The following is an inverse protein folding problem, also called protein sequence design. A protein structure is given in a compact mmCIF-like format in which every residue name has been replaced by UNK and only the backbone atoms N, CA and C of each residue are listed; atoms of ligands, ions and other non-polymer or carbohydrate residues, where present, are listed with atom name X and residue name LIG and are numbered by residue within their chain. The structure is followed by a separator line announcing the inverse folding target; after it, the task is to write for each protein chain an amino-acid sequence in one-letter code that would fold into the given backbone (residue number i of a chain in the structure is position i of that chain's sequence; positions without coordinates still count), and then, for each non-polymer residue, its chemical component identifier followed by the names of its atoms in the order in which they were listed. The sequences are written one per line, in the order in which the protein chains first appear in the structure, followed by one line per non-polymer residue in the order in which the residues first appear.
data_IF_990147577054
#
_entry.id   IF_990147577054
#
_cell.length_a   1.000
_cell.length_b   1.000
_cell.length_c   1.000
_cell.angle_alpha   90.00
_cell.angle_beta   90.00
_cell.angle_gamma   90.00
#
_symmetry.space_group_name_H-M   'P 1'
#
loop_
_entity.id
_entity.type
_entity.pdbx_description
1 polymer ?
#
# COMPACT_ATOMS: atom_id res chain seq x y z
N UNK A 1 1.28 23.78 15.51
CA UNK A 1 3.01 23.67 14.45
C UNK A 1 2.68 23.70 13.16
N UNK A 2 3.41 24.37 12.38
CA UNK A 2 2.94 24.40 10.98
C UNK A 2 4.09 24.22 10.03
N UNK A 3 4.21 22.76 10.32
CA UNK A 3 5.73 22.00 9.31
C UNK A 3 4.88 21.48 8.20
N UNK A 4 3.66 21.11 8.23
CA UNK A 4 2.89 20.52 6.99
C UNK A 4 2.58 21.49 6.11
N UNK A 5 2.58 22.78 6.39
CA UNK A 5 2.24 24.07 5.21
C UNK A 5 3.34 23.94 3.95
N UNK A 6 4.89 23.79 4.82
CA UNK A 6 6.27 23.79 3.90
C UNK A 6 5.81 22.08 3.26
N UNK A 7 5.62 20.90 3.68
CA UNK A 7 5.56 20.30 2.84
C UNK A 7 4.50 19.77 2.30
N UNK A 8 3.38 20.49 2.22
CA UNK A 8 2.44 20.92 1.11
C UNK A 8 3.10 21.52 -0.35
N UNK A 9 4.10 22.37 0.15
CA UNK A 9 4.59 23.12 -0.97
C UNK A 9 5.38 22.21 -1.64
N UNK A 10 5.91 21.36 -0.84
CA UNK A 10 7.06 20.36 -1.41
C UNK A 10 6.09 19.42 -2.47
N UNK A 11 4.93 19.15 -1.89
CA UNK A 11 3.95 18.24 -2.56
C UNK A 11 3.00 18.99 -3.77
N UNK A 12 3.76 20.09 -3.96
CA UNK A 12 3.08 20.37 -5.15
C UNK A 12 4.22 20.53 -6.35
N UNK A 13 5.23 20.98 -5.44
CA UNK A 13 6.57 20.45 -6.78
C UNK A 13 6.54 19.42 -7.15
N UNK A 14 6.51 18.38 -6.42
CA UNK A 14 6.18 16.69 -6.62
C UNK A 14 4.90 16.81 -7.48
N UNK A 15 3.74 17.27 -7.04
CA UNK A 15 2.67 16.89 -8.43
C UNK A 15 2.80 17.50 -9.72
N UNK A 16 3.56 18.94 -10.05
CA UNK A 16 4.05 19.46 -11.08
C UNK A 16 5.32 18.57 -12.05
N UNK A 17 5.71 18.02 -10.97
CA UNK A 17 6.82 17.38 -11.55
C UNK A 17 5.94 15.60 -12.19
N UNK A 18 5.29 15.16 -11.71
CA UNK A 18 4.59 14.24 -12.07
C UNK A 18 3.00 14.56 -13.07
N UNK A 19 2.90 15.68 -13.39
CA UNK A 19 1.94 16.05 -14.54
C UNK A 19 0.50 15.65 -13.42
N UNK A 20 0.32 15.92 -12.46
CA UNK A 20 -0.73 15.78 -11.63
C UNK A 20 -1.67 16.89 -11.19
N UNK A 21 -3.41 17.17 -11.42
CA UNK A 21 -3.99 17.53 -11.24
C UNK A 21 -4.19 17.17 -9.85
N UNK A 22 -4.17 18.35 -8.81
CA UNK A 22 -3.87 18.26 -7.52
C UNK A 22 -4.88 19.53 -6.95
N UNK A 23 -5.90 19.71 -5.28
CA UNK A 23 -6.21 20.55 -5.06
C UNK A 23 -5.14 20.55 -3.40
N UNK A 24 -5.18 22.28 -2.89
CA UNK A 24 -4.77 22.21 -1.52
C UNK A 24 -5.24 21.94 -0.58
N UNK A 25 -4.74 21.35 0.46
CA UNK A 25 -5.42 21.05 1.94
C UNK A 25 -5.81 22.66 2.00
N UNK A 26 -6.69 23.44 3.25
CA UNK A 26 -6.85 24.17 3.78
C UNK A 26 -6.22 23.48 5.21
N UNK A 27 -6.10 24.57 5.94
CA UNK A 27 -5.37 24.36 6.96
C UNK A 27 -5.86 23.51 8.09
N UNK A 28 -7.20 23.54 8.07
CA UNK A 28 -8.31 22.88 9.12
C UNK A 28 -7.41 21.32 8.32
N UNK A 29 -7.67 21.30 7.16
CA UNK A 29 -7.52 19.46 7.03
C UNK A 29 -5.91 19.58 7.18
N UNK A 30 -5.05 19.98 7.31
CA UNK A 30 -3.69 20.20 7.42
C UNK A 30 -3.41 19.32 9.10
N UNK A 31 -3.98 20.29 9.76
CA UNK A 31 -4.44 19.79 11.09
C UNK A 31 -4.80 18.46 11.50
N UNK A 32 -5.71 18.68 10.91
CA UNK A 32 -6.36 16.79 10.37
C UNK A 32 -5.80 15.94 10.06
N UNK A 33 -5.04 16.03 8.70
CA UNK A 33 -3.89 14.84 8.60
C UNK A 33 -3.06 15.10 9.41
N UNK A 34 -2.22 15.85 9.61
CA UNK A 34 -0.86 15.84 10.60
C UNK A 34 -1.47 15.11 12.11
N UNK A 35 -2.52 15.14 12.53
CA UNK A 35 -2.92 14.61 14.28
C UNK A 35 -3.49 13.50 13.65
N UNK A 36 -3.45 12.22 12.50
CA UNK A 36 -4.01 11.48 11.85
C UNK A 36 -2.82 10.36 11.48
N UNK A 37 -1.73 11.37 11.06
CA UNK A 37 -0.49 11.24 10.33
C UNK A 37 0.67 10.60 11.78
N UNK A 38 0.21 11.66 12.53
CA UNK A 38 1.44 11.39 14.08
C UNK A 38 0.75 9.83 14.52
N UNK A 39 -0.45 9.72 14.71
CA UNK A 39 -0.97 8.91 15.83
C UNK A 39 -1.20 7.44 14.81
N UNK A 40 -1.24 7.52 13.53
CA UNK A 40 -1.31 5.94 12.75
C UNK A 40 0.34 5.75 12.36
N UNK A 41 1.21 6.51 12.47
CA UNK A 41 2.53 6.10 11.45
C UNK A 41 3.45 6.60 12.10
N UNK A 42 3.18 7.27 13.26
CA UNK A 42 4.69 8.04 13.97
C UNK A 42 4.31 6.99 15.22
N UNK A 43 3.26 7.20 16.08
CA UNK A 43 3.19 6.88 17.58
C UNK A 43 2.53 5.76 17.50
N UNK A 44 2.05 4.89 16.95
CA UNK A 44 1.95 3.44 16.82
C UNK A 44 2.95 2.58 16.23
N UNK A 45 4.40 3.17 15.50
CA UNK A 45 5.67 2.19 14.87
C UNK A 45 6.25 1.75 16.64
N UNK A 46 6.60 0.53 16.27
CA UNK A 46 7.57 0.39 17.65
C UNK A 46 9.09 0.26 17.32
N UNK A 47 9.43 0.90 16.49
CA UNK A 47 10.85 2.04 16.33
C UNK A 47 11.11 3.15 15.89
N UNK A 48 12.16 2.87 15.61
CA UNK A 48 12.65 4.73 15.14
C UNK A 48 12.81 4.66 13.45
N UNK A 49 13.07 3.53 13.02
CA UNK A 49 13.23 3.26 11.55
C UNK A 49 12.22 3.02 10.93
N UNK A 50 10.94 2.34 11.09
CA UNK A 50 10.03 2.66 10.63
C UNK A 50 9.37 4.30 10.21
N UNK A 51 9.64 4.56 11.85
CA UNK A 51 8.68 6.16 11.92
C UNK A 51 9.84 7.08 10.54
N UNK A 52 10.83 6.98 10.83
CA UNK A 52 11.89 7.41 9.79
C UNK A 52 11.43 7.22 8.14
N UNK A 53 10.85 6.09 8.01
CA UNK A 53 10.39 5.86 6.94
C UNK A 53 9.36 6.75 6.06
N UNK A 54 8.28 6.39 7.52
CA UNK A 54 7.14 7.33 7.30
C UNK A 54 7.39 9.14 6.58
N UNK A 55 8.24 9.80 8.01
CA UNK A 55 9.00 10.53 8.06
C UNK A 55 9.48 11.07 6.54
N UNK A 56 10.12 10.34 5.97
CA UNK A 56 10.46 10.93 4.69
C UNK A 56 9.76 10.74 3.31
N UNK A 57 8.67 9.69 3.97
CA UNK A 57 7.49 10.07 2.80
C UNK A 57 6.28 11.00 2.85
N UNK A 58 6.78 11.99 3.74
CA UNK A 58 5.34 12.79 4.64
C UNK A 58 4.82 13.37 3.08
N UNK A 59 5.89 14.11 2.51
CA UNK A 59 5.11 14.81 0.82
C UNK A 59 4.27 14.14 0.53
N UNK A 60 5.00 12.80 -0.35
CA UNK A 60 4.32 12.10 -1.02
C UNK A 60 2.93 11.53 -0.82
N UNK A 61 2.64 11.14 0.70
CA UNK A 61 1.76 10.92 1.86
C UNK A 61 0.66 12.65 1.52
N UNK A 62 1.39 13.54 2.24
CA UNK A 62 0.65 14.47 1.62
C UNK A 62 -0.37 15.06 0.12
N UNK A 63 0.65 14.59 -1.05
CA UNK A 63 0.20 14.90 -2.22
C UNK A 63 -1.03 13.64 -2.69
N UNK A 64 -0.35 12.64 -2.32
CA UNK A 64 -1.83 11.62 -1.51
C UNK A 64 -3.41 12.18 -1.41
N UNK A 65 -3.28 13.27 -0.51
CA UNK A 65 -4.03 13.55 0.12
C UNK A 65 -4.70 14.64 -0.89
N UNK A 66 -4.39 15.65 -1.28
CA UNK A 66 -4.82 16.75 -2.24
C UNK A 66 -5.31 15.79 -3.71
N UNK A 67 -4.32 15.13 -4.31
CA UNK A 67 -5.06 13.90 -5.04
C UNK A 67 -6.74 13.45 -4.82
N UNK A 68 -6.49 13.28 -3.37
CA UNK A 68 -8.01 12.35 -2.91
C UNK A 68 -8.86 13.81 -2.85
N UNK A 69 -8.87 14.81 -2.47
CA UNK A 69 -9.53 15.86 -2.18
C UNK A 69 -10.28 15.99 -3.54
N UNK A 70 -9.14 16.41 -4.72
CA UNK A 70 -9.05 16.54 -6.15
C UNK A 70 -10.37 15.70 -6.87
N UNK A 71 -10.13 14.50 -6.83
CA UNK A 71 -10.35 13.05 -7.09
C UNK A 71 -11.85 12.83 -6.95
N UNK A 72 -11.78 13.02 -5.31
CA UNK A 72 -13.60 13.14 -4.51
C UNK A 72 -14.24 13.84 -4.51
N UNK A 73 -13.71 15.03 -4.93
CA UNK A 73 -14.52 16.49 -4.64
C UNK A 73 -14.82 16.58 -2.92
N UNK A 74 -14.13 16.00 -2.59
CA UNK A 74 -14.30 16.14 -0.63
C UNK A 74 -13.35 16.44 0.52
N UNK A 75 -14.10 17.25 1.72
CA UNK A 75 -12.50 17.60 2.58
C UNK A 75 -12.04 16.13 3.30
N UNK A 76 -11.02 16.45 3.47
CA UNK A 76 -9.69 15.35 4.14
C UNK A 76 -9.79 15.49 5.58
N UNK A 77 -10.46 14.25 6.05
CA UNK A 77 -10.61 14.25 7.44
C UNK A 77 -9.78 13.16 8.12
N UNK A 78 -9.56 12.77 8.96
CA UNK A 78 -9.09 11.61 9.81
C UNK A 78 -9.52 10.34 9.80
N UNK A 79 -9.35 9.58 10.46
CA UNK A 79 -9.92 8.27 10.82
C UNK A 79 -11.34 7.95 10.33
N UNK A 80 -12.08 8.88 11.13
CA UNK A 80 -13.11 8.78 11.54
C UNK A 80 -13.57 9.96 10.70
N UNK A 81 -13.96 9.81 9.30
CA UNK A 81 -14.74 11.20 8.93
C UNK A 81 -15.72 11.35 8.89
N UNK A 82 -16.77 12.45 8.69
CA UNK A 82 -18.00 12.21 8.71
C UNK A 82 -18.57 11.74 7.66
N UNK A 83 -20.00 12.37 7.52
CA UNK A 83 -20.42 11.66 6.34
C UNK A 83 -20.05 12.21 5.06
N UNK A 84 -20.62 11.65 3.87
CA UNK A 84 -19.42 12.08 2.60
C UNK A 84 -18.32 12.60 2.81
N UNK A 85 -17.48 12.24 4.01
CA UNK A 85 -15.81 12.85 3.38
C UNK A 85 -14.98 12.20 3.05
N UNK A 86 -13.50 12.41 2.95
CA UNK A 86 -12.74 11.72 2.57
C UNK A 86 -11.87 11.16 4.17
N UNK A 87 -11.76 9.68 4.56
CA UNK A 87 -10.67 9.48 5.56
C UNK A 87 -9.49 9.25 4.73
N UNK A 88 -8.50 9.74 5.84
CA UNK A 88 -6.95 9.68 5.52
C UNK A 88 -6.30 10.90 6.37
N UNK A 89 -4.63 10.77 6.41
CA UNK A 89 -4.07 9.24 6.20
C UNK A 89 -4.54 7.58 6.93
N UNK A 90 -4.75 6.83 6.02
CA UNK A 90 -5.20 5.65 6.98
C UNK A 90 -4.30 4.59 6.41
N UNK A 91 -3.73 3.38 7.18
CA UNK A 91 -3.00 2.57 6.80
C UNK A 91 -3.75 1.60 5.69
N UNK A 92 -2.85 1.03 4.52
CA UNK A 92 -3.43 0.20 3.26
C UNK A 92 -3.65 -0.58 3.98
N UNK A 93 -5.32 -1.34 3.57
CA UNK A 93 -5.75 -2.34 3.79
C UNK A 93 -6.02 -3.15 2.85
N UNK A 94 -5.69 -4.50 2.30
CA UNK A 94 -6.16 -5.93 1.30
C UNK A 94 -7.52 -5.07 0.41
N UNK A 95 -8.51 -4.91 1.15
CA UNK A 95 -9.44 -4.26 0.58
C UNK A 95 -10.19 -3.30 -0.02
N UNK A 96 -8.88 -2.36 0.23
CA UNK A 96 -8.46 -1.11 -0.72
C UNK A 96 -8.42 -1.14 -1.71
N UNK A 97 -7.62 -2.45 -2.56
CA UNK A 97 -7.17 -2.77 -3.42
C UNK A 97 -8.22 -3.49 -4.43
N UNK A 98 -8.99 -4.15 -4.05
CA UNK A 98 -10.25 -5.18 -4.67
C UNK A 98 -10.75 -5.82 -3.39
N UNK A 99 -11.63 -7.13 -4.35
CA UNK A 99 -12.07 -8.19 -3.61
C UNK A 99 -11.00 -8.66 -2.49
N UNK A 100 -10.91 -8.43 -1.49
CA UNK A 100 -10.16 -9.43 -0.55
C UNK A 100 -9.59 -8.80 0.50
N UNK A 101 -9.99 -10.13 1.51
CA UNK A 101 -10.62 -9.26 3.16
C UNK A 101 -9.55 -9.12 4.25
N UNK A 102 -8.18 -9.91 3.74
CA UNK A 102 -7.10 -9.33 4.66
C UNK A 102 -6.11 -9.42 4.11
N UNK A 103 -4.84 -9.03 4.44
CA UNK A 103 -3.66 -9.29 4.33
C UNK A 103 -3.47 -10.73 5.15
N UNK A 104 -4.19 -10.45 6.21
CA UNK A 104 -3.81 -11.35 7.35
C UNK A 104 -4.71 -12.82 7.56
N UNK A 105 -5.42 -12.80 6.44
CA UNK A 105 -6.67 -14.03 6.35
C UNK A 105 -6.26 -15.19 6.02
N UNK A 106 -5.16 -16.07 6.08
CA UNK A 106 -4.83 -17.00 5.96
C UNK A 106 -5.41 -18.19 6.73
N UNK A 107 -6.41 -18.36 7.81
CA UNK A 107 -6.95 -18.88 8.72
C UNK A 107 -9.00 -18.97 8.38
N UNK A 108 -8.95 -17.96 8.14
CA UNK A 108 -10.77 -17.64 8.06
C UNK A 108 -11.13 -18.05 6.64
N UNK A 109 -12.21 -18.86 6.82
CA UNK A 109 -13.22 -19.30 5.49
C UNK A 109 -12.36 -19.70 4.25
N UNK A 110 -11.72 -20.82 4.29
CA UNK A 110 -12.00 -21.98 3.25
C UNK A 110 -10.53 -22.83 3.25
N UNK A 111 -10.79 -23.62 4.24
CA UNK A 111 -9.76 -24.70 4.30
C UNK A 111 -9.11 -25.82 3.48
N UNK A 112 -9.00 -25.17 2.09
CA UNK A 112 -8.53 -26.20 0.67
C UNK A 112 -7.62 -26.25 0.42
N UNK A 113 -7.39 -25.07 -0.03
CA UNK A 113 -6.10 -24.42 -1.38
C UNK A 113 -5.29 -23.14 -0.81
N UNK A 114 -5.62 -22.47 0.12
CA UNK A 114 -5.04 -21.07 0.04
C UNK A 114 -3.77 -21.02 0.93
N UNK A 115 -3.06 -20.17 0.72
CA UNK A 115 -1.98 -19.83 1.64
C UNK A 115 -0.52 -20.36 1.23
N UNK A 116 -0.73 -20.66 -0.53
CA UNK A 116 0.44 -21.54 -0.94
C UNK A 116 0.88 -21.37 -2.60
N UNK A 117 1.86 -20.23 -2.40
CA UNK A 117 2.20 -20.27 -3.47
C UNK A 117 3.27 -20.72 -3.99
N UNK A 118 3.60 -21.33 -5.28
CA UNK A 118 4.17 -21.70 -5.99
C UNK A 118 5.92 -21.06 -5.97
N UNK A 119 6.65 -22.14 -6.34
CA UNK A 119 8.13 -21.53 -6.16
C UNK A 119 8.21 -21.79 -7.77
N UNK A 120 9.66 -20.92 -7.88
CA UNK A 120 10.49 -21.10 -9.65
C UNK A 120 9.62 -20.52 -10.59
N UNK A 121 8.42 -19.53 -10.05
CA UNK A 121 7.33 -19.07 -11.14
C UNK A 121 6.82 -17.70 -10.43
N UNK A 122 6.92 -16.53 -11.13
CA UNK A 122 6.22 -15.56 -10.90
C UNK A 122 4.63 -16.05 -10.71
N UNK A 123 3.74 -15.36 -9.06
CA UNK A 123 2.53 -15.93 -8.72
C UNK A 123 1.91 -14.00 -8.51
N UNK A 124 0.41 -14.38 -8.70
CA UNK A 124 -0.27 -12.91 -8.52
C UNK A 124 -1.07 -12.55 -7.37
N UNK A 125 -0.51 -11.76 -6.87
CA UNK A 125 -0.28 -11.12 -5.74
C UNK A 125 -1.81 -10.21 -5.40
N UNK A 126 -1.55 -8.81 -6.09
CA UNK A 126 -3.03 -8.12 -6.51
C UNK A 126 -3.40 -8.38 -7.76
N UNK A 127 -4.55 -8.60 -7.79
CA UNK A 127 -5.51 -8.44 -8.92
C UNK A 127 -7.19 -8.47 -8.93
N UNK A 128 -7.51 -8.48 -9.99
CA UNK A 128 -9.15 -8.11 -10.02
C UNK A 128 -9.71 -9.06 -9.56
N UNK A 129 -8.59 -10.46 -9.41
CA UNK A 129 -9.89 -11.45 -9.79
C UNK A 129 -9.62 -12.38 -8.22
N UNK A 130 -9.09 -12.01 -6.97
CA UNK A 130 -9.32 -12.24 -5.37
C UNK A 130 -10.11 -12.45 -4.78
N UNK A 131 -10.38 -13.76 -3.95
CA UNK A 131 -11.01 -13.87 -3.12
C UNK A 131 -10.02 -14.03 -1.77
N UNK A 132 -8.86 -14.73 -2.18
CA UNK A 132 -7.47 -14.29 -0.72
C UNK A 132 -6.56 -13.92 -1.74
N UNK A 133 -4.82 -14.11 -0.56
CA UNK A 133 -4.02 -14.13 -1.40
C UNK A 133 -3.40 -15.64 -2.54
N UNK A 134 -2.75 -15.00 -3.46
CA UNK A 134 -2.35 -16.22 -4.22
C UNK A 134 -3.18 -16.75 -5.73
N UNK A 135 -4.44 -16.57 -5.83
CA UNK A 135 -4.96 -16.75 -7.17
C UNK A 135 -4.36 -17.90 -7.76
N UNK A 136 -4.81 -18.56 -8.78
CA UNK A 136 -4.07 -19.16 -9.84
C UNK A 136 -5.11 -18.81 -10.84
N UNK A 137 -4.67 -18.12 -11.98
CA UNK A 137 -4.69 -17.93 -13.37
C UNK A 137 -5.54 -16.68 -13.30
N UNK A 138 -5.19 -15.49 -12.77
CA UNK A 138 -5.80 -14.14 -13.14
C UNK A 138 -4.68 -13.02 -12.94
N UNK A 139 -4.13 -12.71 -14.75
CA UNK A 139 -3.43 -11.86 -15.25
C UNK A 139 -3.79 -10.41 -15.14
N UNK A 140 -5.17 -10.42 -14.54
CA UNK A 140 -6.11 -9.28 -14.98
C UNK A 140 -5.62 -7.92 -14.00
N UNK A 141 -5.29 -6.55 -14.20
CA UNK A 141 -5.23 -5.95 -13.14
C UNK A 141 -6.23 -5.33 -12.41
N UNK A 142 -6.22 -4.79 -11.47
CA UNK A 142 -7.42 -4.02 -10.64
C UNK A 142 -7.09 -2.82 -11.35
N UNK A 143 -8.58 -2.42 -10.95
CA UNK A 143 -8.64 -1.03 -11.57
C UNK A 143 -8.82 0.07 -10.31
N UNK A 144 -8.66 1.06 -10.22
CA UNK A 144 -8.39 1.90 -8.99
C UNK A 144 -10.01 2.57 -9.44
N UNK A 145 -10.64 3.06 -8.30
CA UNK A 145 -12.23 3.50 -7.98
C UNK A 145 -11.95 4.90 -8.10
N UNK A 146 -12.94 5.82 -8.27
CA UNK A 146 -12.93 6.98 -7.87
C UNK A 146 -13.06 7.24 -6.54
N UNK A 147 -13.25 6.28 -5.92
CA UNK A 147 -13.34 6.31 -3.89
C UNK A 147 -12.18 5.63 -3.32
N UNK A 148 -11.13 5.96 -4.24
CA UNK A 148 -9.88 5.44 -3.42
C UNK A 148 -9.20 6.29 -4.18
N UNK A 149 -7.73 6.48 -3.26
CA UNK A 149 -6.01 7.25 -3.86
C UNK A 149 -5.08 6.23 -2.86
N UNK A 150 -4.41 5.35 -3.10
CA UNK A 150 -3.10 5.12 -2.45
C UNK A 150 -2.00 5.57 -2.79
N UNK A 151 -0.88 5.75 -1.92
CA UNK A 151 0.82 5.98 -1.76
C UNK A 151 1.39 4.89 -1.25
N UNK A 152 2.04 4.15 -2.29
CA UNK A 152 2.86 3.43 -1.48
C UNK A 152 4.10 3.71 -1.69
N UNK A 153 4.80 3.62 -0.85
CA UNK A 153 6.62 3.98 -0.51
C UNK A 153 7.50 2.91 -0.24
N UNK A 154 6.63 2.25 0.77
CA UNK A 154 7.76 0.58 0.98
C UNK A 154 6.68 -0.35 0.79
N UNK A 155 7.69 -1.83 1.25
CA UNK A 155 6.75 -3.51 0.91
C UNK A 155 7.57 -3.56 2.38
N UNK A 156 6.72 -4.13 3.19
CA UNK A 156 7.09 -5.19 4.20
C UNK A 156 6.68 -6.73 4.08
N UNK A 157 6.71 -7.41 5.26
CA UNK A 157 6.02 -8.53 5.17
C UNK A 157 5.99 -8.92 6.54
N UNK A 158 5.19 -9.09 7.29
CA UNK A 158 4.71 -9.79 8.33
C UNK A 158 5.17 -10.86 8.83
N UNK A 159 5.49 -12.01 7.60
CA UNK A 159 5.93 -13.10 8.41
C UNK A 159 6.90 -13.37 9.19
N UNK A 160 7.26 -14.15 9.93
CA UNK A 160 8.65 -13.47 10.80
C UNK A 160 10.15 -14.47 9.81
N UNK A 161 9.82 -14.92 8.82
CA UNK A 161 10.63 -15.39 7.75
C UNK A 161 10.02 -15.08 6.41
N UNK A 162 10.22 -13.61 5.94
CA UNK A 162 10.21 -13.77 4.56
C UNK A 162 10.81 -14.48 3.29
N UNK A 163 9.92 -14.99 2.67
CA UNK A 163 10.66 -15.55 1.27
C UNK A 163 10.50 -14.97 0.29
N UNK A 164 9.91 -13.84 0.55
CA UNK A 164 9.92 -12.99 -1.20
C UNK A 164 11.14 -12.19 -1.94
N UNK A 165 11.45 -13.07 -2.83
CA UNK A 165 13.14 -13.19 -3.87
C UNK A 165 12.52 -11.11 -4.20
N UNK A 166 11.69 -11.34 -5.07
CA UNK A 166 11.10 -10.02 -5.68
C UNK A 166 9.65 -10.21 -6.26
N UNK A 167 9.64 -8.48 -6.55
CA UNK A 167 8.27 -8.14 -6.90
C UNK A 167 8.29 -7.46 -8.35
N UNK A 168 6.99 -7.88 -8.98
CA UNK A 168 7.29 -7.00 -10.19
C UNK A 168 5.63 -6.36 -10.22
N UNK A 169 6.08 -4.88 -11.02
CA UNK A 169 4.21 -4.43 -10.64
C UNK A 169 4.39 -4.01 -11.95
N UNK A 170 2.56 -4.25 -12.52
CA UNK A 170 2.55 -3.48 -13.64
C UNK A 170 0.93 -2.50 -13.61
N UNK A 171 1.05 -1.20 -14.22
CA UNK A 171 0.46 0.30 -13.69
C UNK A 171 0.39 0.66 -15.05
N UNK A 172 -0.90 0.68 -15.49
CA UNK A 172 -1.37 1.14 -16.85
C UNK A 172 -0.61 0.39 -18.02
N UNK A 173 -0.90 -0.87 -17.83
CA UNK A 173 -0.43 -1.93 -18.90
C UNK A 173 0.92 -2.00 -18.88
N UNK A 174 2.22 -0.82 -18.51
CA UNK A 174 3.32 -0.54 -18.72
C UNK A 174 4.02 -1.76 -17.51
N UNK A 175 4.47 -3.02 -17.65
CA UNK A 175 5.51 -3.40 -17.00
C UNK A 175 6.65 -2.33 -16.21
N UNK A 176 6.51 -2.78 -14.88
CA UNK A 176 7.90 -1.99 -14.29
C UNK A 176 9.07 -2.77 -14.00
N UNK A 177 9.97 -2.10 -14.12
CA UNK A 177 11.64 -3.20 -13.47
C UNK A 177 11.04 -4.16 -12.18
N UNK A 178 11.73 -5.35 -12.55
CA UNK A 178 11.85 -5.66 -10.86
C UNK A 178 12.19 -5.48 -9.90
N UNK A 179 11.69 -5.25 -8.74
CA UNK A 179 12.15 -5.16 -7.51
C UNK A 179 12.72 -6.28 -6.96
N UNK A 180 13.93 -6.46 -6.68
CA UNK A 180 14.28 -7.40 -5.45
C UNK A 180 14.51 -7.04 -4.07
N UNK A 181 14.13 -8.14 -3.34
CA UNK A 181 13.21 -7.85 -2.34
C UNK A 181 14.38 -8.70 -1.32
N UNK A 182 14.86 -9.94 -2.11
CA UNK A 182 15.34 -11.04 -1.22
C UNK A 182 16.94 -9.88 -0.52
N UNK A 183 17.54 -8.86 -0.78
CA UNK A 183 18.31 -8.59 0.11
C UNK A 183 18.31 -7.82 1.21
N UNK A 184 16.89 -7.01 1.11
CA UNK A 184 16.66 -6.61 2.06
C UNK A 184 15.66 -7.33 3.31
N UNK A 185 15.59 -8.46 2.66
CA UNK A 185 14.68 -9.41 3.66
C UNK A 185 15.60 -11.03 4.04
N UNK A 186 16.59 -10.99 3.34
CA UNK A 186 17.28 -11.97 3.84
C UNK A 186 18.52 -11.89 4.30
N UNK A 187 19.48 -10.61 4.40
CA UNK A 187 20.55 -10.36 5.61
C UNK A 187 19.42 -9.59 7.08
N UNK A 188 18.51 -9.70 6.83
CA UNK A 188 18.12 -9.27 7.88
C UNK A 188 17.70 -10.52 8.84
N UNK A 189 19.04 -11.41 9.31
CA UNK A 189 18.55 -12.66 10.37
C UNK A 189 18.62 -12.23 11.98
N UNK A 190 17.45 -11.59 12.14
CA UNK A 190 17.44 -11.59 13.91
C UNK A 190 17.28 -9.58 13.91
N UNK A 191 17.34 -8.87 12.80
CA UNK A 191 16.28 -7.61 12.82
C UNK A 191 14.75 -8.19 12.70
N UNK A 192 14.71 -7.16 13.37
CA UNK A 192 12.59 -6.85 13.75
C UNK A 192 11.74 -6.45 12.18
N UNK A 193 12.50 -6.25 11.44
CA UNK A 193 11.78 -5.05 10.01
C UNK A 193 12.49 -5.61 9.01
N UNK A 194 11.23 -6.49 7.79
CA UNK A 194 11.81 -6.74 6.99
C UNK A 194 11.24 -6.24 5.69
N UNK A 195 11.07 -4.15 5.67
CA UNK A 195 10.43 -3.33 4.72
C UNK A 195 11.56 -2.92 3.28
N UNK A 196 11.11 -2.89 2.71
CA UNK A 196 11.71 -2.70 1.30
C UNK A 196 11.37 -1.28 1.07
N UNK A 197 11.91 -0.36 1.20
CA UNK A 197 12.04 1.01 0.76
C UNK A 197 11.95 1.09 -0.73
N UNK A 198 10.91 1.66 -1.21
CA UNK A 198 11.16 2.13 -2.82
C UNK A 198 11.82 3.42 -3.45
N UNK A 199 12.35 3.71 -4.08
CA UNK A 199 13.32 4.57 -4.83
C UNK A 199 12.15 5.71 -5.03
N UNK A 200 10.98 5.45 -5.40
CA UNK A 200 10.18 6.33 -6.36
C UNK A 200 8.54 5.68 -5.19
N UNK A 201 8.01 6.24 -4.45
CA UNK A 201 6.68 6.20 -4.41
C UNK A 201 5.33 5.72 -5.34
N UNK A 202 4.95 4.69 -5.52
CA UNK A 202 3.50 4.91 -6.54
C UNK A 202 2.78 5.16 -6.09
N UNK A 203 1.95 5.98 -6.25
CA UNK A 203 0.39 6.53 -6.38
C UNK A 203 -0.36 6.11 -7.20
N UNK A 204 -1.71 5.72 -6.71
CA UNK A 204 -2.19 4.90 -7.29
C UNK A 204 -3.82 5.46 -6.98
N UNK A 205 -4.39 6.07 -8.39
CA UNK A 205 -5.65 7.09 -8.79
C UNK A 205 -6.75 6.34 -9.49
N UNK A 206 -7.73 7.19 -9.63
CA UNK A 206 -8.85 7.02 -10.32
C UNK A 206 -8.60 7.07 -11.94
N UNK A 207 -8.76 5.21 -12.45
CA UNK A 207 -8.67 4.84 -13.67
C UNK A 207 -7.35 3.95 -13.85
N UNK A 208 -6.61 4.30 -12.55
CA UNK A 208 -5.14 3.17 -12.78
C UNK A 208 -5.24 2.42 -12.64
N UNK A 209 -4.91 1.02 -13.86
CA UNK A 209 -4.68 0.31 -13.53
C UNK A 209 -3.88 -0.52 -12.66
N UNK A 210 -3.55 -1.53 -11.71
CA UNK A 210 -2.53 -2.39 -11.26
C UNK A 210 -2.27 -3.62 -10.65
N UNK A 211 -1.75 -3.97 -11.13
CA UNK A 211 -1.28 -5.68 -11.03
C UNK A 211 0.34 -5.98 -10.49
N UNK A 212 0.21 -6.50 -9.20
CA UNK A 212 1.33 -7.01 -8.44
C UNK A 212 1.74 -8.54 -8.60
N UNK A 213 2.87 -8.78 -8.89
CA UNK A 213 3.42 -9.85 -9.25
C UNK A 213 4.67 -10.17 -8.46
N UNK A 214 4.43 -11.24 -7.72
CA UNK A 214 5.57 -11.84 -6.83
C UNK A 214 6.16 -13.52 -7.17
N UNK A 215 7.63 -12.98 -6.52
CA UNK A 215 8.38 -14.16 -7.01
C UNK A 215 8.91 -14.81 -5.92
N UNK A 216 8.90 -16.52 -5.62
CA UNK A 216 10.14 -16.98 -4.82
C UNK A 216 10.74 -18.16 -5.04
N UNK A 217 12.00 -18.30 -4.41
CA UNK A 217 12.59 -18.85 -5.18
C UNK A 217 12.70 -20.60 -4.97
N UNK A 218 13.06 -21.50 -6.42
CA UNK A 218 12.74 -22.64 -5.64
C UNK A 218 13.62 -23.08 -4.16
N UNK A 219 14.93 -21.98 -4.26
CA UNK A 219 15.83 -22.65 -2.67
C UNK A 219 14.99 -22.42 -1.49
N UNK A 220 13.73 -21.85 -1.20
CA UNK A 220 13.14 -22.14 -0.39
C UNK A 220 12.01 -23.06 0.10
N UNK A 221 11.80 -23.65 -0.83
CA UNK A 221 10.61 -25.03 -0.73
C UNK A 221 11.84 -25.99 -1.01
N UNK A 222 11.45 -26.84 0.15
CA UNK A 222 11.69 -28.72 -0.15
C UNK A 222 10.80 -29.44 -0.12
N UNK A 223 10.51 -30.26 -1.36
CA UNK A 223 9.10 -31.09 -1.36
C UNK A 223 7.67 -30.90 -1.14
N UNK A 224 7.26 -29.97 -0.98
CA UNK A 224 5.88 -29.99 -0.83
C UNK A 224 5.85 -28.28 -1.63
N UNK A 225 5.98 -27.91 -2.91
CA UNK A 225 5.68 -27.14 -4.00
C UNK A 225 5.07 -25.47 -3.62
N UNK A 226 4.81 -24.91 -2.18
CA UNK A 226 4.12 -24.19 -1.88
C UNK A 226 4.68 -23.03 -0.60
N UNK A 227 4.76 -22.12 -0.32
CA UNK A 227 5.67 -21.27 -0.02
C UNK A 227 4.62 -19.95 1.22
N UNK A 228 4.39 -19.50 2.34
CA UNK A 228 3.90 -19.13 2.79
C UNK A 228 4.75 -17.81 3.55
N UNK A 229 4.27 -16.50 2.95
CA UNK A 229 4.31 -15.09 3.11
C UNK A 229 3.82 -13.77 2.91
N UNK A 230 3.95 -13.67 3.83
CA UNK A 230 2.63 -12.15 4.14
C UNK A 230 2.88 -10.31 3.46
N UNK A 231 3.30 -10.28 2.26
CA UNK A 231 3.63 -8.75 1.88
C UNK A 231 2.62 -8.17 2.07
N UNK A 232 3.10 -6.80 2.28
CA UNK A 232 1.87 -5.64 2.78
C UNK A 232 2.90 -4.46 2.06
N UNK A 233 1.57 -3.87 1.96
CA UNK A 233 1.98 -2.53 0.97
C UNK A 233 2.14 -1.23 2.15
N UNK A 234 3.03 -0.84 2.38
CA UNK A 234 3.57 0.36 3.58
C UNK A 234 3.43 1.27 2.98
N UNK A 235 2.55 2.23 3.15
CA UNK A 235 2.13 3.46 2.67
C UNK A 235 0.33 3.98 3.19
N UNK A 236 0.01 5.32 2.47
CA UNK A 236 -0.75 5.91 3.05
C UNK A 236 -2.12 5.25 1.67
N UNK A 237 -3.33 5.45 2.47
CA UNK A 237 -4.17 5.52 1.92
C UNK A 237 -5.42 6.32 2.08
N UNK A 238 -6.34 6.60 0.95
CA UNK A 238 -7.54 7.87 1.59
C UNK A 238 -8.52 7.08 0.55
N UNK A 239 -10.02 7.23 1.35
CA UNK A 239 -11.20 6.37 0.98
C UNK A 239 -12.34 7.36 1.38
N UNK A 240 -13.38 7.36 0.76
CA UNK A 240 -14.74 7.73 1.01
C UNK A 240 -15.09 7.29 1.91
N UNK A 241 -15.79 7.99 2.83
CA UNK A 241 -16.38 7.66 4.21
C UNK A 241 -17.76 6.14 3.71
N UNK A 242 -18.00 6.38 2.61
CA UNK A 242 -19.14 4.67 2.31
C UNK A 242 -18.21 3.81 1.97
N UNK A 243 -16.93 3.66 1.47
CA UNK A 243 -16.44 2.93 1.08
C UNK A 243 -15.57 2.75 3.07
N UNK A 244 -15.62 2.76 4.05
CA UNK A 244 -14.83 2.65 4.85
C UNK A 244 -15.70 1.57 6.02
N UNK A 245 -17.10 2.24 5.66
CA UNK A 245 -18.17 1.35 6.28
C UNK A 245 -18.38 0.12 6.26
N UNK A 246 -18.02 -1.12 4.59
CA UNK A 246 -17.79 -1.63 4.44
C UNK A 246 -16.80 -2.74 5.08
N UNK A 247 -17.25 -3.29 6.27
CA UNK A 247 -16.22 -4.48 6.91
C UNK A 247 -16.42 -5.47 5.69
N UNK A 248 -15.33 -5.48 4.62
CA UNK A 248 -14.96 -6.62 4.15
C UNK A 248 -14.11 -7.38 4.67
#
# INVERSE_FOLDING_TARGET
RPEFALYQDEARVLADDLAMVTRDLTDKELVRFGRSFERQFIRAMPTKEMVDIHLRHIKEALLGGMLAKEQMDAEIQGETPGSNKTGGPLAIRACFLGVGDDWEDLYGIHAGVQGAWSTGSAQDWIHSQTTLMGGVGATTPIKIGENAVHVIYAISSIHASPKLESLQFTIDGKLKPLLYCGWAQKHAVGHTQRIKELDNAIILRKDTTFLAKVFFSSAFGDQVDFVTDFPVLYGVSYCKEPALKILV
#
